data_IF_850725857952
#
_entry.id   IF_850725857952
#
_cell.length_a   1.000
_cell.length_b   1.000
_cell.length_c   1.000
_cell.angle_alpha   90.00
_cell.angle_beta   90.00
_cell.angle_gamma   90.00
#
_symmetry.space_group_name_H-M   'P 1'
#
loop_
_entity.id
_entity.type
_entity.pdbx_description
1 polymer ?
#
# COMPACT_ATOMS: atom_id res chain seq x y z
N UNK A 1 -23.46 -32.40 -27.71
CA UNK A 1 -24.24 -31.59 -26.77
C UNK A 1 -23.22 -31.10 -25.43
N UNK A 2 -22.86 -30.00 -25.65
CA UNK A 2 -23.57 -28.06 -24.87
C UNK A 2 -23.72 -28.64 -23.68
N UNK A 3 -23.14 -27.45 -23.01
CA UNK A 3 -22.41 -26.46 -22.87
C UNK A 3 -21.54 -25.98 -21.77
N UNK A 4 -20.55 -25.02 -21.99
CA UNK A 4 -20.44 -23.37 -21.58
C UNK A 4 -21.04 -23.26 -20.42
N UNK A 5 -20.26 -22.95 -19.44
CA UNK A 5 -20.69 -21.57 -19.00
C UNK A 5 -21.26 -21.77 -17.31
N UNK A 6 -20.34 -20.58 -16.29
CA UNK A 6 -19.75 -19.32 -16.11
C UNK A 6 -18.90 -19.52 -14.52
N UNK A 7 -17.82 -19.17 -15.55
CA UNK A 7 -16.65 -18.99 -14.53
C UNK A 7 -17.41 -17.86 -14.04
N UNK A 8 -17.56 -17.51 -12.71
CA UNK A 8 -17.97 -16.40 -12.30
C UNK A 8 -16.89 -15.41 -11.84
N UNK A 9 -17.21 -14.50 -12.72
CA UNK A 9 -16.24 -13.55 -12.79
C UNK A 9 -15.98 -12.76 -11.88
N UNK A 10 -15.05 -12.17 -10.69
CA UNK A 10 -15.11 -11.25 -9.51
C UNK A 10 -13.69 -11.44 -8.90
N UNK A 11 -12.76 -11.43 -9.71
CA UNK A 11 -11.11 -10.92 -9.05
C UNK A 11 -10.60 -10.21 -10.06
N UNK A 12 -10.67 -9.18 -10.82
CA UNK A 12 -9.50 -8.81 -11.86
C UNK A 12 -9.42 -7.10 -11.12
N UNK A 13 -9.48 -7.04 -10.18
CA UNK A 13 -8.70 -5.48 -9.87
C UNK A 13 -8.16 -5.61 -8.38
N UNK A 14 -7.72 -6.63 -7.77
CA UNK A 14 -6.71 -6.55 -6.90
C UNK A 14 -5.68 -7.18 -6.52
N UNK A 15 -4.45 -7.40 -7.58
CA UNK A 15 -3.47 -7.35 -7.19
C UNK A 15 -2.72 -7.63 -5.76
N UNK A 16 -2.49 -8.24 -4.99
CA UNK A 16 -1.45 -8.29 -3.54
C UNK A 16 -0.20 -7.47 -3.86
N UNK A 17 -0.15 -6.40 -3.44
CA UNK A 17 0.57 -5.28 -4.29
C UNK A 17 2.20 -5.72 -3.41
N UNK A 18 1.90 -6.75 -2.30
CA UNK A 18 3.65 -7.55 -2.24
C UNK A 18 3.07 -8.64 -2.20
N UNK A 19 4.08 -10.09 -2.11
CA UNK A 19 4.46 -11.51 -1.99
C UNK A 19 5.36 -11.18 -1.13
N UNK A 20 5.70 -10.78 -0.31
CA UNK A 20 6.97 -10.68 0.73
C UNK A 20 6.11 -11.03 1.63
N UNK A 21 7.07 -12.15 2.27
CA UNK A 21 6.91 -13.15 3.79
C UNK A 21 6.55 -11.71 5.02
N UNK A 22 6.03 -11.53 5.82
CA UNK A 22 5.84 -10.43 6.99
C UNK A 22 7.14 -10.46 7.72
N UNK A 23 7.74 -8.93 7.28
CA UNK A 23 9.29 -8.93 7.71
C UNK A 23 9.25 -9.24 9.34
N UNK A 24 10.29 -9.69 9.53
CA UNK A 24 10.95 -10.22 10.83
C UNK A 24 10.46 -9.61 12.25
N UNK A 25 10.00 -10.15 13.44
CA UNK A 25 9.42 -9.85 14.02
C UNK A 25 10.06 -8.85 15.65
N UNK A 26 11.21 -8.96 14.99
CA UNK A 26 12.72 -7.96 16.04
C UNK A 26 13.21 -7.01 14.79
N UNK A 27 12.56 -6.37 14.36
CA UNK A 27 13.28 -5.25 13.69
C UNK A 27 13.24 -4.02 14.19
N UNK A 28 13.77 -3.16 14.22
CA UNK A 28 13.85 -1.89 14.78
C UNK A 28 12.28 -1.43 14.18
N UNK A 29 11.42 -0.98 14.99
CA UNK A 29 9.95 -0.06 14.16
C UNK A 29 10.17 0.81 13.95
N UNK A 30 9.95 1.65 13.29
CA UNK A 30 9.69 3.08 13.17
C UNK A 30 8.60 3.36 13.68
N UNK A 31 8.54 4.87 14.27
CA UNK A 31 7.10 5.47 15.03
C UNK A 31 6.18 5.40 14.41
N UNK A 32 5.75 5.40 12.93
CA UNK A 32 4.99 5.22 11.75
C UNK A 32 4.40 4.01 11.53
N UNK A 33 4.84 2.75 12.25
CA UNK A 33 4.14 1.56 12.29
C UNK A 33 3.60 1.40 13.53
N UNK A 34 4.51 2.03 14.87
CA UNK A 34 3.64 1.51 15.93
C UNK A 34 2.69 2.62 16.04
N UNK A 35 2.43 3.65 15.25
CA UNK A 35 1.01 4.23 15.25
C UNK A 35 0.04 4.02 14.22
N UNK A 36 0.52 3.07 13.34
CA UNK A 36 -0.47 1.86 12.68
C UNK A 36 -1.05 0.79 12.96
N UNK A 37 -0.48 0.28 14.16
CA UNK A 37 -0.25 -1.20 14.61
C UNK A 37 -1.31 -0.76 15.62
N UNK A 38 -1.06 0.29 16.33
CA UNK A 38 -1.80 1.10 17.01
C UNK A 38 -3.48 1.65 16.58
N UNK A 39 -3.63 1.79 15.85
CA UNK A 39 -4.71 2.80 15.56
C UNK A 39 -5.49 1.32 14.61
N UNK A 40 -4.88 0.25 13.89
CA UNK A 40 -5.76 -0.82 14.14
C UNK A 40 -6.29 -1.85 15.07
N UNK A 41 -5.54 -1.68 16.01
CA UNK A 41 -5.85 -2.49 17.02
C UNK A 41 -6.95 -1.94 17.99
N UNK A 42 -7.27 -0.54 17.68
CA UNK A 42 -7.80 0.37 17.91
C UNK A 42 -9.30 0.18 17.56
N UNK A 43 -9.00 -0.40 16.18
CA UNK A 43 -10.26 -0.40 15.40
C UNK A 43 -10.62 0.66 14.59
N UNK A 44 -9.65 1.84 14.98
CA UNK A 44 -9.98 3.20 14.30
C UNK A 44 -10.05 3.29 12.85
N UNK A 45 -9.43 2.44 11.74
CA UNK A 45 -9.20 2.34 10.02
C UNK A 45 -9.21 0.92 10.12
N UNK A 46 -10.10 0.13 9.14
CA UNK A 46 -10.60 -1.08 8.51
C UNK A 46 -9.33 -1.24 7.73
N UNK A 47 -8.36 -0.14 7.08
CA UNK A 47 -7.34 -0.67 5.97
C UNK A 47 -6.26 0.42 5.94
N UNK A 48 -5.25 0.46 5.80
CA UNK A 48 -3.97 0.91 5.74
C UNK A 48 -3.94 1.74 3.81
N UNK A 49 -3.89 3.11 3.94
CA UNK A 49 -3.82 3.29 2.65
C UNK A 49 -2.74 4.47 3.14
N UNK A 50 -1.65 4.46 1.91
CA UNK A 50 -0.75 5.73 1.74
C UNK A 50 -1.27 5.84 0.59
N UNK A 51 -0.57 7.15 0.32
CA UNK A 51 -0.90 8.15 -0.60
C UNK A 51 0.92 8.87 -0.95
N UNK A 52 1.74 9.04 -2.11
CA UNK A 52 2.97 9.92 -2.79
C UNK A 52 2.11 10.94 -3.77
N UNK A 53 1.97 11.98 -3.09
CA UNK A 53 1.25 13.00 -4.03
C UNK A 53 2.87 13.89 -4.11
N UNK A 54 3.44 13.72 -5.59
CA UNK A 54 4.07 14.11 -6.13
C UNK A 54 3.82 15.88 -6.63
N UNK A 55 4.31 16.73 -6.67
CA UNK A 55 3.76 18.42 -7.37
C UNK A 55 4.46 17.77 -9.12
N UNK A 56 3.35 17.74 -9.82
CA UNK A 56 3.95 17.80 -11.58
C UNK A 56 5.11 18.92 -12.03
N UNK A 57 5.18 19.58 -11.28
CA UNK A 57 6.44 20.53 -11.61
C UNK A 57 7.67 20.63 -12.03
N UNK A 58 8.21 19.56 -11.28
CA UNK A 58 9.89 19.01 -11.28
C UNK A 58 9.99 17.45 -11.50
N UNK A 59 10.92 17.17 -11.94
CA UNK A 59 11.35 15.58 -11.96
C UNK A 59 11.62 14.85 -10.67
N UNK A 60 11.52 13.81 -10.72
CA UNK A 60 11.41 12.86 -8.87
C UNK A 60 13.22 12.92 -9.11
N UNK A 61 14.05 13.34 -8.36
CA UNK A 61 14.95 12.86 -7.72
C UNK A 61 15.26 12.04 -6.77
N UNK A 62 16.65 11.10 -6.40
CA UNK A 62 16.23 10.01 -5.37
C UNK A 62 16.23 10.95 -3.71
N UNK A 63 16.05 12.08 -3.72
CA UNK A 63 15.16 12.27 -2.17
C UNK A 63 13.76 11.84 -2.10
N UNK A 64 12.91 11.57 -3.75
CA UNK A 64 11.80 11.23 -3.46
C UNK A 64 11.80 9.89 -2.80
N UNK A 65 12.78 9.23 -3.47
CA UNK A 65 13.08 7.70 -3.60
C UNK A 65 12.42 6.99 -2.35
N UNK A 66 13.08 7.97 -1.08
CA UNK A 66 12.90 7.56 0.48
C UNK A 66 11.38 7.59 0.38
N UNK A 67 10.87 8.53 -0.10
CA UNK A 67 9.08 8.97 0.37
C UNK A 67 8.64 8.03 -0.49
N UNK A 68 8.59 7.73 -1.37
CA UNK A 68 8.01 6.45 -2.21
C UNK A 68 7.85 5.16 -1.57
N UNK A 69 9.09 4.98 -1.31
CA UNK A 69 9.47 3.18 -0.57
C UNK A 69 8.94 3.42 1.12
N UNK A 70 8.89 4.67 2.12
CA UNK A 70 8.08 4.34 3.01
C UNK A 70 6.88 4.45 2.39
N UNK A 71 6.60 5.10 1.82
CA UNK A 71 4.66 4.90 1.73
C UNK A 71 4.56 3.85 1.50
N UNK A 72 5.20 3.38 0.38
CA UNK A 72 4.80 1.74 -0.67
C UNK A 72 5.17 0.89 0.23
N UNK A 73 6.23 0.73 1.30
CA UNK A 73 7.04 -0.55 2.26
C UNK A 73 5.65 -0.63 3.13
N UNK A 74 5.13 0.81 3.81
CA UNK A 74 3.41 0.64 4.68
C UNK A 74 2.36 0.00 4.12
N UNK A 75 2.22 0.71 3.17
CA UNK A 75 0.70 -0.18 2.22
C UNK A 75 1.46 -1.83 2.37
N UNK A 76 2.74 -1.99 1.64
CA UNK A 76 2.41 -3.32 1.55
C UNK A 76 3.06 -4.46 2.82
N UNK A 77 3.57 -3.75 3.94
CA UNK A 77 3.44 -4.40 5.09
C UNK A 77 2.31 -4.75 5.20
N UNK A 78 1.69 -3.84 5.72
CA UNK A 78 -0.39 -3.93 6.39
C UNK A 78 -1.10 -4.27 5.41
N UNK A 79 -1.09 -4.81 3.95
CA UNK A 79 -1.95 -5.14 3.19
C UNK A 79 -3.01 -4.36 2.46
N UNK A 80 -2.50 -2.86 2.64
CA UNK A 80 -2.83 -2.26 2.40
C UNK A 80 -3.50 -1.61 0.94
N UNK A 81 -3.60 -0.44 0.63
CA UNK A 81 -3.13 0.17 -0.77
C UNK A 81 -2.90 1.85 -1.25
N UNK A 82 -2.28 1.65 -1.97
CA UNK A 82 -0.90 2.78 -2.50
C UNK A 82 -1.42 3.45 -3.35
N UNK A 83 -2.11 5.26 -3.31
CA UNK A 83 -1.93 5.87 -4.09
C UNK A 83 -0.83 6.98 -4.67
N UNK A 84 -0.70 7.18 -6.45
CA UNK A 84 0.36 7.41 -6.53
C UNK A 84 -0.74 8.87 -6.91
N UNK A 85 -0.54 10.04 -6.81
CA UNK A 85 -1.39 11.00 -7.18
C UNK A 85 -1.06 12.65 -7.18
N UNK A 86 -1.19 13.09 -8.93
CA UNK A 86 -0.13 14.23 -8.84
C UNK A 86 -1.39 15.14 -8.16
N UNK A 87 -0.05 16.06 -7.26
CA UNK A 87 -0.88 17.01 -6.66
C UNK A 87 -0.65 18.55 -7.36
N UNK A 88 -2.03 18.75 -8.58
CA UNK A 88 -1.93 19.53 -9.54
C UNK A 88 -2.79 20.45 -8.93
N UNK A 89 -3.18 21.49 -7.84
CA UNK A 89 -3.73 22.05 -7.76
C UNK A 89 -3.57 23.66 -8.61
#
# INVERSE_FOLDING_TARGET
MSGCEEKESITKNNIPICANEPADADSPTDFIREAIKKDLAEGRFNRVHTRFPPEPNAYLHIGHAKAIWIDYGIACEFGGLFNLRFDDT
#
